data_IF_889728791058
#
_entry.id   IF_889728791058
#
_cell.length_a   1.000
_cell.length_b   1.000
_cell.length_c   1.000
_cell.angle_alpha   90.00
_cell.angle_beta   90.00
_cell.angle_gamma   90.00
#
_symmetry.space_group_name_H-M   'P 1'
#
loop_
_entity.id
_entity.type
_entity.pdbx_description
1 polymer ?
#
# COMPACT_ATOMS: atom_id res chain seq x y z
N UNK A 1 -25.66 51.41 -41.94
CA UNK A 1 -24.61 50.35 -41.69
C UNK A 1 -25.63 49.39 -40.66
N UNK A 2 -26.00 48.17 -40.72
CA UNK A 2 -26.99 47.45 -39.51
C UNK A 2 -25.91 46.57 -39.14
N UNK A 3 -26.02 46.76 -38.08
CA UNK A 3 -25.14 46.03 -37.30
C UNK A 3 -26.20 44.84 -36.65
N UNK A 4 -26.14 43.53 -36.97
CA UNK A 4 -26.49 42.32 -36.37
C UNK A 4 -26.35 41.94 -35.52
N UNK A 5 -26.75 42.33 -34.48
CA UNK A 5 -26.80 41.94 -33.16
C UNK A 5 -26.65 40.24 -32.42
N UNK A 6 -27.19 39.95 -33.88
CA UNK A 6 -27.45 38.39 -33.71
C UNK A 6 -26.80 37.43 -33.24
N UNK A 7 -25.03 37.59 -33.12
CA UNK A 7 -23.98 36.99 -33.44
C UNK A 7 -23.01 37.06 -31.85
N UNK A 8 -23.68 38.06 -31.28
CA UNK A 8 -22.78 38.53 -29.73
C UNK A 8 -23.46 37.91 -28.36
N UNK A 9 -24.43 36.95 -28.67
CA UNK A 9 -25.13 36.17 -27.87
C UNK A 9 -24.49 35.05 -27.21
N UNK A 10 -23.63 34.36 -28.32
CA UNK A 10 -23.90 33.31 -28.46
C UNK A 10 -21.72 32.81 -28.28
N UNK A 11 -21.18 33.70 -27.57
CA UNK A 11 -19.70 33.61 -27.41
C UNK A 11 -19.42 34.12 -25.69
N UNK A 12 -20.72 33.74 -24.85
CA UNK A 12 -20.38 34.12 -23.64
C UNK A 12 -20.70 32.85 -22.84
N UNK A 13 -21.17 31.86 -23.27
CA UNK A 13 -21.53 30.56 -22.71
C UNK A 13 -20.61 29.35 -22.65
N UNK A 14 -19.62 29.38 -22.64
CA UNK A 14 -18.23 28.60 -23.10
C UNK A 14 -17.38 28.54 -21.64
N UNK A 15 -17.09 29.30 -20.98
CA UNK A 15 -16.44 29.33 -20.08
C UNK A 15 -17.01 28.80 -18.41
N UNK A 16 -18.61 28.30 -18.34
CA UNK A 16 -18.39 27.84 -17.40
C UNK A 16 -18.81 26.40 -17.50
N UNK A 17 -17.53 25.58 -17.47
CA UNK A 17 -17.50 24.17 -17.98
C UNK A 17 -16.32 23.67 -16.99
N UNK A 18 -16.25 23.24 -15.81
CA UNK A 18 -15.70 21.67 -15.18
C UNK A 18 -14.22 21.75 -15.21
N UNK A 19 -13.78 22.02 -13.66
CA UNK A 19 -12.92 21.72 -12.97
C UNK A 19 -13.62 20.61 -12.05
N UNK A 20 -13.67 19.64 -12.83
CA UNK A 20 -14.11 18.36 -12.00
C UNK A 20 -12.59 17.77 -12.83
N UNK A 21 -11.89 17.72 -12.26
CA UNK A 21 -10.91 16.94 -11.94
C UNK A 21 -11.04 15.42 -11.32
N UNK A 22 -12.10 14.73 -11.72
CA UNK A 22 -11.97 13.24 -11.64
C UNK A 22 -10.50 12.44 -12.09
N UNK A 23 -10.04 11.96 -11.33
CA UNK A 23 -9.38 10.91 -11.86
C UNK A 23 -9.83 9.85 -12.40
N UNK A 24 -10.31 10.32 -13.40
CA UNK A 24 -11.04 9.47 -14.25
C UNK A 24 -9.46 8.38 -14.74
N UNK A 25 -9.71 7.17 -15.41
CA UNK A 25 -8.82 6.59 -15.52
C UNK A 25 -8.73 6.77 -17.14
N UNK A 26 -8.16 7.84 -17.34
CA UNK A 26 -7.33 8.19 -19.18
C UNK A 26 -6.37 7.57 -18.84
N UNK A 27 -6.58 6.23 -20.11
CA UNK A 27 -5.98 5.67 -20.80
C UNK A 27 -5.22 6.56 -21.71
N UNK A 28 -4.32 7.40 -20.93
CA UNK A 28 -3.04 8.18 -22.08
C UNK A 28 -2.52 7.01 -22.61
N UNK A 29 -2.19 7.19 -23.81
CA UNK A 29 -1.68 6.51 -25.09
C UNK A 29 -0.34 6.73 -24.80
N UNK A 30 0.16 6.13 -23.58
CA UNK A 30 1.76 6.40 -23.58
C UNK A 30 2.53 5.61 -24.75
N UNK A 31 2.96 6.26 -25.85
CA UNK A 31 3.42 5.93 -26.80
C UNK A 31 4.90 4.80 -26.52
N UNK A 32 4.65 4.56 -25.16
CA UNK A 32 6.40 3.73 -24.44
C UNK A 32 6.01 2.65 -23.41
N UNK A 33 4.23 2.23 -23.93
CA UNK A 33 3.99 1.32 -22.89
C UNK A 33 4.15 1.33 -21.91
N UNK A 34 3.33 2.58 -21.18
CA UNK A 34 3.57 2.92 -20.10
C UNK A 34 3.11 1.71 -18.90
N UNK A 35 3.97 0.74 -18.08
CA UNK A 35 3.56 0.03 -17.12
C UNK A 35 2.87 1.30 -16.18
N UNK A 36 1.20 0.88 -15.72
CA UNK A 36 0.43 1.59 -14.61
C UNK A 36 1.66 1.48 -13.67
N UNK A 37 0.89 2.73 -13.02
CA UNK A 37 2.13 3.52 -12.01
C UNK A 37 2.16 2.54 -10.86
N UNK A 38 2.72 1.40 -10.64
CA UNK A 38 3.37 0.73 -9.40
C UNK A 38 3.14 1.52 -8.31
N UNK A 39 2.72 0.50 -7.59
CA UNK A 39 2.45 0.83 -5.95
C UNK A 39 2.99 -0.22 -5.65
N UNK A 40 4.04 0.13 -4.56
CA UNK A 40 4.80 -1.29 -4.23
C UNK A 40 5.53 -0.69 -2.43
N UNK A 41 5.54 -1.48 -1.68
CA UNK A 41 5.88 -1.44 -0.47
C UNK A 41 7.68 -1.27 -0.85
N UNK A 42 8.34 -0.14 -0.15
CA UNK A 42 9.43 -0.01 0.12
C UNK A 42 10.35 -1.08 0.58
N UNK A 43 10.99 -1.87 1.04
CA UNK A 43 11.69 -3.59 1.81
C UNK A 43 12.70 -3.18 1.52
N UNK A 44 13.54 -4.02 2.52
CA UNK A 44 15.05 -4.12 2.13
C UNK A 44 15.42 -5.05 1.02
N UNK A 45 16.18 -5.91 0.53
CA UNK A 45 16.20 -6.63 -0.04
C UNK A 45 15.82 -7.90 -0.41
N UNK A 46 15.56 -8.79 0.93
CA UNK A 46 14.78 -9.80 0.66
C UNK A 46 13.45 -9.60 1.18
N UNK A 47 12.69 -8.42 1.35
CA UNK A 47 11.66 -8.29 1.64
C UNK A 47 11.02 -8.57 2.33
N UNK A 48 11.74 -8.99 3.57
CA UNK A 48 11.54 -9.28 5.00
C UNK A 48 12.08 -8.82 5.87
N UNK A 49 11.02 -8.47 7.62
CA UNK A 49 11.74 -8.12 8.28
C UNK A 49 11.82 -9.27 9.44
N UNK A 50 12.53 -9.66 10.05
CA UNK A 50 12.55 -10.88 11.13
C UNK A 50 13.17 -10.30 12.64
N UNK A 51 12.34 -10.94 13.36
CA UNK A 51 12.53 -11.03 15.02
C UNK A 51 12.62 -12.02 15.27
N UNK A 52 13.35 -12.42 17.23
CA UNK A 52 13.33 -13.18 17.65
C UNK A 52 12.66 -13.35 18.80
N UNK A 53 12.16 -13.94 19.49
CA UNK A 53 11.62 -14.03 20.71
C UNK A 53 12.11 -15.23 21.42
N UNK A 54 12.41 -14.93 22.64
CA UNK A 54 13.09 -15.72 23.77
C UNK A 54 12.36 -16.25 24.61
N UNK A 55 12.11 -17.40 25.77
CA UNK A 55 11.34 -17.78 26.61
C UNK A 55 12.86 -18.30 26.96
N UNK A 56 12.62 -17.59 28.63
CA UNK A 56 13.53 -18.04 29.79
C UNK A 56 12.12 -18.22 30.66
N UNK A 57 13.23 -19.00 32.23
CA UNK A 57 12.37 -19.22 33.24
C UNK A 57 12.05 -17.43 34.06
N UNK A 58 12.74 -16.78 33.56
CA UNK A 58 12.24 -15.22 33.99
C UNK A 58 11.09 -14.68 33.25
N UNK A 59 11.04 -15.26 32.31
CA UNK A 59 10.34 -14.21 31.06
C UNK A 59 10.67 -14.66 29.79
N UNK A 60 9.54 -13.75 28.88
CA UNK A 60 9.87 -14.10 27.51
C UNK A 60 9.66 -12.62 26.57
N UNK A 61 10.87 -12.48 26.44
CA UNK A 61 11.58 -11.26 26.09
C UNK A 61 11.76 -11.38 23.97
N UNK A 62 12.12 -10.35 23.56
CA UNK A 62 12.20 -9.77 22.21
C UNK A 62 11.12 -9.30 21.64
N UNK A 63 10.96 -9.23 19.89
CA UNK A 63 9.76 -9.01 19.27
C UNK A 63 10.75 -8.64 18.18
N UNK A 64 9.48 -8.12 16.85
CA UNK A 64 9.82 -7.39 16.23
C UNK A 64 8.80 -6.16 16.08
N UNK A 65 9.82 -4.90 15.22
CA UNK A 65 8.56 -4.06 15.43
C UNK A 65 9.13 -3.63 13.57
N UNK A 66 8.29 -3.58 12.47
CA UNK A 66 8.72 -2.98 11.17
C UNK A 66 7.54 -1.82 10.52
N UNK A 67 8.09 -1.40 9.82
CA UNK A 67 7.76 0.16 8.85
C UNK A 67 7.57 -0.04 7.45
N UNK A 68 6.81 -0.24 7.01
CA UNK A 68 6.47 -0.41 5.54
C UNK A 68 6.08 0.87 4.69
N UNK A 69 6.76 1.42 4.10
CA UNK A 69 6.68 2.67 3.86
C UNK A 69 5.96 2.37 2.20
N UNK A 70 5.65 3.05 1.83
CA UNK A 70 4.25 2.63 0.46
C UNK A 70 4.84 3.62 -0.62
N UNK A 71 5.42 3.42 -1.67
CA UNK A 71 5.61 4.13 -2.74
C UNK A 71 4.81 3.68 -3.89
N UNK A 72 4.82 4.91 -4.76
CA UNK A 72 4.35 4.66 -6.05
C UNK A 72 5.82 4.87 -7.08
N UNK A 73 5.75 4.32 -8.38
CA UNK A 73 6.45 4.55 -9.28
C UNK A 73 7.07 5.88 -9.64
N UNK A 74 6.24 6.79 -10.36
CA UNK A 74 6.16 7.95 -10.83
C UNK A 74 5.14 9.33 -9.73
N UNK A 75 5.49 10.38 -9.99
CA UNK A 75 4.68 11.03 -8.66
C UNK A 75 3.25 10.74 -8.98
N UNK A 76 2.24 10.57 -8.23
CA UNK A 76 1.18 10.39 -7.99
C UNK A 76 0.32 12.08 -8.75
N UNK A 77 -0.65 11.44 -9.89
CA UNK A 77 -1.41 12.47 -10.60
C UNK A 77 -2.81 12.98 -9.61
N UNK A 78 -3.06 12.24 -8.73
CA UNK A 78 -4.23 12.35 -7.94
C UNK A 78 -3.94 11.78 -6.08
N UNK A 79 -4.78 12.24 -5.54
CA UNK A 79 -4.39 11.18 -3.85
C UNK A 79 -4.48 10.04 -4.40
N UNK A 80 -3.89 9.01 -3.90
CA UNK A 80 -4.07 8.08 -4.02
C UNK A 80 -3.93 7.21 -2.52
N UNK A 81 -5.09 6.33 -2.24
CA UNK A 81 -5.38 5.38 -1.23
C UNK A 81 -4.65 4.54 -1.15
N UNK A 82 -4.14 3.91 -0.61
CA UNK A 82 -3.22 2.49 -0.56
C UNK A 82 -3.61 1.43 0.47
N UNK A 83 -4.18 0.35 0.38
CA UNK A 83 -4.40 -0.06 1.76
C UNK A 83 -4.08 -1.70 1.48
N UNK A 84 -3.26 -2.17 2.70
CA UNK A 84 -2.86 -3.37 2.72
C UNK A 84 -3.67 -4.13 3.42
N UNK A 85 -3.16 -6.04 3.52
CA UNK A 85 -4.20 -6.46 4.37
C UNK A 85 -2.95 -7.47 4.47
N UNK A 86 -3.40 -8.25 5.72
CA UNK A 86 -2.78 -9.82 6.37
C UNK A 86 -3.19 -10.92 5.19
N UNK A 87 -2.02 -11.91 5.01
CA UNK A 87 -2.67 -12.55 4.32
C UNK A 87 -2.41 -14.22 3.91
N UNK A 88 -2.59 -14.99 5.56
CA UNK A 88 -2.00 -16.41 5.58
C UNK A 88 -2.11 -17.21 4.92
N UNK A 89 -2.85 -17.32 3.77
CA UNK A 89 -2.95 -18.06 2.97
C UNK A 89 -1.43 -17.87 1.74
N UNK A 90 -0.89 -16.82 2.03
CA UNK A 90 0.74 -16.94 1.81
C UNK A 90 1.53 -17.37 2.47
N UNK A 91 1.58 -18.04 3.52
CA UNK A 91 2.17 -18.81 4.01
C UNK A 91 2.51 -20.41 3.49
N UNK A 92 1.70 -20.94 2.94
CA UNK A 92 1.47 -22.00 2.67
C UNK A 92 2.21 -22.12 0.98
N UNK A 93 2.27 -21.44 -0.11
CA UNK A 93 3.13 -20.65 -0.84
C UNK A 93 4.56 -20.35 -0.49
N UNK A 94 4.62 -19.58 0.68
CA UNK A 94 6.05 -19.50 1.11
C UNK A 94 7.00 -20.47 1.15
N UNK A 95 6.14 -21.07 2.21
CA UNK A 95 6.94 -22.52 1.98
C UNK A 95 7.32 -23.41 1.13
N UNK A 96 6.45 -23.56 0.54
CA UNK A 96 6.48 -24.62 -0.71
C UNK A 96 7.99 -23.99 -1.65
N UNK A 97 7.64 -22.26 -1.65
CA UNK A 97 8.81 -21.98 -2.35
C UNK A 97 9.89 -22.08 -2.12
N UNK A 98 10.51 -21.81 -0.48
CA UNK A 98 11.76 -21.53 0.19
C UNK A 98 11.79 -23.13 0.98
N UNK A 99 11.11 -23.88 0.62
CA UNK A 99 11.19 -24.82 1.61
C UNK A 99 11.45 -24.88 2.94
N UNK A 100 10.71 -24.23 3.67
CA UNK A 100 10.60 -23.60 5.45
C UNK A 100 9.24 -24.33 5.68
N UNK A 101 9.23 -24.34 6.63
CA UNK A 101 7.79 -24.68 8.13
C UNK A 101 7.22 -23.84 8.35
N UNK A 102 7.43 -22.33 8.16
CA UNK A 102 6.97 -21.94 9.18
C UNK A 102 5.41 -21.44 9.47
N UNK A 103 4.55 -21.10 10.38
CA UNK A 103 3.21 -21.40 11.09
C UNK A 103 3.20 -20.03 10.50
N UNK A 104 1.66 -19.54 10.27
CA UNK A 104 1.02 -18.03 10.36
C UNK A 104 0.72 -17.56 11.27
N UNK A 105 1.63 -16.32 11.69
CA UNK A 105 1.42 -15.52 12.46
C UNK A 105 -0.31 -15.54 12.76
N UNK A 106 -0.50 -15.33 14.34
CA UNK A 106 -1.78 -15.06 14.48
C UNK A 106 -2.13 -13.81 14.66
N UNK A 107 -3.32 -13.10 13.97
CA UNK A 107 -3.36 -11.59 14.33
C UNK A 107 -3.58 -10.79 15.38
N UNK A 108 -3.97 -12.08 16.61
CA UNK A 108 -4.05 -11.42 17.79
C UNK A 108 -2.61 -10.53 18.43
N UNK A 109 -1.95 -12.12 17.88
CA UNK A 109 -0.41 -11.54 18.71
C UNK A 109 0.12 -10.50 18.14
N UNK A 110 -0.21 -9.92 17.11
CA UNK A 110 0.36 -8.47 16.51
C UNK A 110 -0.36 -6.77 16.55
N UNK A 111 -0.10 -6.03 16.45
CA UNK A 111 -0.14 -4.65 16.47
C UNK A 111 -0.08 -4.09 14.76
N UNK A 112 -1.20 -3.72 14.18
CA UNK A 112 -1.14 -3.64 12.69
C UNK A 112 -1.82 -2.08 13.03
N UNK A 113 -0.75 -0.96 12.83
CA UNK A 113 -1.21 -0.19 12.43
C UNK A 113 -1.10 0.70 11.00
N UNK A 114 -1.86 1.68 10.48
CA UNK A 114 -1.74 2.53 9.40
C UNK A 114 -2.02 1.17 7.95
N UNK A 115 -2.85 0.66 8.59
CA UNK A 115 -3.62 -0.69 7.36
C UNK A 115 -3.97 0.44 5.82
N UNK A 116 -3.98 1.54 5.65
CA UNK A 116 -4.15 2.49 4.77
C UNK A 116 -3.31 3.76 5.15
N UNK A 117 -3.16 3.71 3.93
CA UNK A 117 -2.07 5.19 3.82
C UNK A 117 -2.27 5.97 2.53
N UNK A 118 -2.20 7.18 2.42
CA UNK A 118 -2.47 8.21 1.24
C UNK A 118 -0.93 8.68 0.72
N UNK A 119 -1.18 8.43 -0.56
CA UNK A 119 0.20 8.93 -1.25
C UNK A 119 -0.55 10.42 -1.67
N UNK A 120 -0.09 11.43 -1.49
CA UNK A 120 -0.43 13.09 -2.02
C UNK A 120 -0.16 12.93 -3.64
N UNK A 121 -0.96 13.58 -3.89
CA UNK A 121 -0.78 14.52 -5.78
C UNK A 121 0.71 15.08 -5.57
N UNK A 122 1.47 14.33 -6.61
CA UNK A 122 2.48 15.25 -6.93
C UNK A 122 3.64 14.44 -6.54
N UNK A 123 3.09 13.84 -5.01
CA UNK A 123 4.31 12.65 -4.35
C UNK A 123 4.50 11.45 -4.92
N UNK A 124 5.57 10.59 -4.46
CA UNK A 124 6.03 9.22 -4.99
C UNK A 124 6.12 8.52 -3.55
N UNK A 125 5.53 9.09 -2.62
CA UNK A 125 5.67 8.18 -1.62
C UNK A 125 4.81 8.54 -0.27
N UNK A 126 4.25 7.54 0.20
CA UNK A 126 2.73 8.39 1.08
C UNK A 126 3.50 8.73 2.64
N UNK A 127 2.94 9.58 3.30
CA UNK A 127 3.61 10.51 4.77
C UNK A 127 3.73 9.50 5.68
N UNK A 128 2.72 8.64 5.59
CA UNK A 128 2.88 7.52 6.79
C UNK A 128 3.15 6.14 6.25
N UNK A 129 3.67 5.29 7.38
CA UNK A 129 4.45 4.00 6.55
C UNK A 129 3.33 3.01 7.57
N UNK A 130 3.00 1.73 6.60
CA UNK A 130 2.48 0.63 7.70
C UNK A 130 3.51 0.06 8.59
N UNK A 131 2.75 -0.05 9.49
CA UNK A 131 3.62 0.06 10.60
C UNK A 131 2.67 -1.66 11.64
N UNK A 132 3.99 -3.03 11.72
CA UNK A 132 3.64 -3.95 12.66
C UNK A 132 4.67 -3.95 13.25
N UNK A 133 3.75 -4.49 14.67
CA UNK A 133 4.72 -5.05 15.98
C UNK A 133 4.15 -6.07 16.63
N UNK A 134 4.89 -7.29 17.07
CA UNK A 134 4.29 -8.00 18.05
C UNK A 134 3.66 -6.96 19.35
N UNK A 135 2.79 -7.73 19.95
CA UNK A 135 2.10 -7.68 21.46
C UNK A 135 2.91 -8.29 22.44
N UNK A 136 3.45 -7.60 23.82
CA UNK A 136 4.02 -8.37 24.68
C UNK A 136 3.48 -9.33 25.23
N UNK A 137 2.16 -9.35 25.42
CA UNK A 137 0.93 -10.25 26.25
C UNK A 137 1.16 -11.44 24.94
N UNK A 138 1.30 -11.58 23.54
CA UNK A 138 1.33 -12.44 22.89
C UNK A 138 2.82 -13.23 22.79
N UNK A 139 3.24 -12.50 23.74
CA UNK A 139 4.94 -13.94 23.61
C UNK A 139 4.96 -14.97 24.11
N UNK A 140 4.65 -15.29 25.13
CA UNK A 140 4.25 -16.45 26.10
C UNK A 140 3.09 -17.22 24.98
N UNK A 141 2.45 -16.93 24.14
CA UNK A 141 1.83 -17.65 23.18
C UNK A 141 2.20 -18.32 22.18
N UNK A 142 3.62 -17.50 21.66
CA UNK A 142 4.48 -18.10 20.46
C UNK A 142 5.19 -18.85 20.78
N UNK A 143 4.86 -20.35 20.72
CA UNK A 143 5.60 -21.38 21.34
C UNK A 143 6.08 -22.64 19.83
N UNK A 144 5.79 -22.05 18.39
CA UNK A 144 6.20 -22.72 17.53
C UNK A 144 8.01 -22.15 17.09
N UNK A 145 8.75 -22.82 15.99
CA UNK A 145 9.80 -22.60 16.17
C UNK A 145 9.96 -21.27 15.10
N UNK A 146 8.79 -21.14 14.12
CA UNK A 146 8.54 -19.96 13.54
C UNK A 146 7.97 -19.33 12.81
N UNK A 147 7.39 -18.16 12.70
CA UNK A 147 6.19 -17.63 12.41
C UNK A 147 6.36 -16.75 11.11
N UNK A 148 5.71 -16.16 10.38
CA UNK A 148 5.28 -15.56 9.29
C UNK A 148 4.27 -14.34 9.36
N UNK A 149 3.89 -13.56 9.06
CA UNK A 149 2.65 -12.74 8.65
C UNK A 149 2.95 -11.87 7.14
N UNK A 150 2.60 -12.58 6.53
CA UNK A 150 2.65 -12.45 4.98
C UNK A 150 1.75 -10.73 4.90
N UNK A 151 2.08 -9.92 4.64
CA UNK A 151 1.14 -8.60 4.32
C UNK A 151 1.52 -8.37 2.50
N UNK A 152 0.10 -8.07 2.27
CA UNK A 152 0.42 -7.53 0.70
C UNK A 152 -0.77 -6.33 0.63
N UNK A 153 -0.48 -5.84 -0.38
CA UNK A 153 -1.36 -4.72 -1.23
C UNK A 153 -2.69 -4.82 -1.46
N UNK A 154 -3.40 -4.65 -0.91
CA UNK A 154 -5.32 -5.61 -0.94
C UNK A 154 -6.02 -4.40 -1.97
N UNK A 155 -5.74 -2.83 -1.85
CA UNK A 155 -7.07 -1.92 -2.74
C UNK A 155 -5.57 -1.14 -2.86
N UNK A 156 -5.95 -0.61 -4.04
CA UNK A 156 -5.48 1.02 -4.46
C UNK A 156 -6.93 1.61 -4.99
N UNK A 157 -6.65 3.12 -4.43
CA UNK A 157 -7.67 4.20 -4.96
C UNK A 157 -6.88 4.98 -5.33
N UNK A 158 -7.17 5.72 -6.83
CA UNK A 158 -6.44 6.99 -7.24
C UNK A 158 -5.85 6.30 -8.50
N UNK A 159 -4.36 7.00 -8.23
CA UNK A 159 -3.34 6.42 -9.49
C UNK A 159 -2.20 4.80 -9.22
N UNK A 160 -2.04 3.94 -10.17
CA UNK A 160 -1.16 2.87 -10.02
C UNK A 160 -2.06 1.76 -9.45
N UNK A 161 -1.57 0.62 -9.94
CA UNK A 161 -1.41 -0.91 -9.39
C UNK A 161 -0.75 -1.56 -9.02
N UNK A 162 -1.24 -2.28 -7.71
CA UNK A 162 -0.14 -2.97 -7.19
C UNK A 162 0.94 -3.36 -7.82
N UNK A 163 2.45 -3.62 -7.31
CA UNK A 163 2.75 -4.88 -7.65
C UNK A 163 2.63 -6.08 -7.12
N UNK A 164 2.70 -6.95 -8.16
CA UNK A 164 2.11 -8.49 -8.07
C UNK A 164 3.51 -9.04 -6.89
#
# INVERSE_FOLDING_TARGET
>A
MKINIKYAALSLLAVAGITMTSCSDDESYDVYGNPNNLVYFQANADNTFTGTVAHTPVGDFGGVSAKFPVRILRAASCDTKVTAMVDASLVEVYNAEHHTEYKAMPESAVNLGGMTVTIKKGAVKAEDSIKVSLKDEALASLTEKAYLLPIRLSQIQGDGKGSE
#
